data_IF_880381888938
#
_entry.id   IF_880381888938
#
_cell.length_a   1.000
_cell.length_b   1.000
_cell.length_c   1.000
_cell.angle_alpha   90.00
_cell.angle_beta   90.00
_cell.angle_gamma   90.00
#
_symmetry.space_group_name_H-M   'P 1'
#
loop_
_entity.id
_entity.type
_entity.pdbx_description
1 polymer ?
#
# COMPACT_ATOMS: atom_id res chain seq x y z
N UNK A 1 17.83 -1.28 1.61
CA UNK A 1 16.56 -1.38 1.46
C UNK A 1 16.65 -2.15 0.47
N UNK A 2 15.11 -2.55 0.99
CA UNK A 2 15.18 -3.50 -0.76
C UNK A 2 13.56 -3.63 -1.03
N UNK A 3 12.33 -3.55 -1.74
CA UNK A 3 10.70 -3.94 -1.27
C UNK A 3 10.51 -3.84 -3.00
N UNK A 4 9.33 -5.23 -2.70
CA UNK A 4 8.95 -5.22 -4.10
C UNK A 4 7.16 -5.99 -3.30
N UNK A 5 6.24 -4.65 -4.22
CA UNK A 5 5.00 -4.87 -4.16
C UNK A 5 4.69 -5.21 -5.40
N UNK A 6 3.11 -6.14 -5.97
CA UNK A 6 2.61 -6.70 -6.93
C UNK A 6 0.77 -6.27 -6.54
N UNK A 7 0.37 -5.27 -7.39
CA UNK A 7 -0.55 -4.79 -7.07
C UNK A 7 -1.43 -4.96 -8.33
N UNK A 8 -2.74 -5.90 -8.45
CA UNK A 8 -3.30 -5.65 -9.64
C UNK A 8 -4.56 -5.28 -9.12
N UNK A 9 -5.32 -4.79 -10.02
CA UNK A 9 -6.71 -3.80 -9.93
C UNK A 9 -7.79 -4.24 -11.00
N UNK A 10 -8.61 -4.68 -10.64
CA UNK A 10 -10.21 -4.60 -11.15
C UNK A 10 -10.98 -3.60 -11.12
N UNK A 11 -11.41 -3.44 -12.37
CA UNK A 11 -12.27 -2.23 -12.80
C UNK A 11 -13.82 -2.46 -13.42
N UNK A 12 -14.74 -2.44 -13.04
CA UNK A 12 -16.03 -2.71 -13.59
C UNK A 12 -17.02 -1.16 -13.75
N UNK A 13 -17.07 -0.91 -15.02
CA UNK A 13 -17.43 0.36 -15.47
C UNK A 13 -18.83 0.27 -15.76
N UNK A 14 -19.82 1.35 -14.88
CA UNK A 14 -21.39 0.99 -15.02
C UNK A 14 -22.05 1.02 -16.85
N UNK A 15 -21.41 2.10 -17.39
CA UNK A 15 -21.30 2.30 -18.52
C UNK A 15 -19.87 1.85 -19.70
N UNK A 16 -19.82 2.24 -21.12
CA UNK A 16 -18.52 2.04 -21.71
C UNK A 16 -17.02 2.46 -20.57
N UNK A 17 -15.97 2.32 -20.96
CA UNK A 17 -15.10 2.54 -20.94
C UNK A 17 -14.79 4.11 -21.26
N UNK A 18 -13.72 5.11 -20.42
CA UNK A 18 -13.70 6.50 -20.59
C UNK A 18 -15.35 7.31 -20.35
N UNK A 19 -16.27 6.67 -20.10
CA UNK A 19 -17.45 7.65 -20.19
C UNK A 19 -18.26 7.60 -19.05
N UNK A 20 -17.84 7.97 -17.44
CA UNK A 20 -18.71 7.80 -16.66
C UNK A 20 -18.04 6.97 -15.15
N UNK A 21 -18.84 6.26 -14.07
CA UNK A 21 -18.46 5.86 -13.22
C UNK A 21 -17.87 4.53 -13.30
N UNK A 22 -17.01 4.33 -12.24
CA UNK A 22 -16.78 2.58 -12.27
C UNK A 22 -16.36 2.29 -10.54
N UNK A 23 -16.70 1.38 -10.58
CA UNK A 23 -15.86 0.59 -8.97
C UNK A 23 -14.97 0.23 -9.29
N UNK A 24 -13.97 -0.03 -8.33
CA UNK A 24 -12.25 -1.03 -8.38
C UNK A 24 -12.32 -1.73 -7.01
N UNK A 25 -12.01 -3.02 -7.17
CA UNK A 25 -10.97 -4.13 -6.61
C UNK A 25 -9.71 -3.75 -6.57
N UNK A 26 -8.82 -4.05 -5.51
CA UNK A 26 -7.67 -4.64 -6.07
C UNK A 26 -6.79 -5.39 -4.44
N UNK A 27 -5.91 -6.00 -5.56
CA UNK A 27 -5.31 -7.10 -4.51
C UNK A 27 -3.81 -7.22 -4.69
N UNK A 28 -3.15 -7.07 -3.82
CA UNK A 28 -1.78 -7.16 -3.73
C UNK A 28 -1.24 -8.15 -2.32
N UNK A 29 0.79 -8.31 -3.18
CA UNK A 29 1.10 -8.96 -2.43
C UNK A 29 2.72 -8.03 -2.24
N UNK A 30 3.53 -8.03 -1.07
CA UNK A 30 4.48 -7.39 -0.79
C UNK A 30 5.59 -8.15 -0.16
N UNK A 31 6.66 -8.09 -0.67
CA UNK A 31 7.74 -8.24 0.23
C UNK A 31 8.89 -7.25 0.57
N UNK A 32 9.66 -7.23 2.04
CA UNK A 32 10.12 -5.74 2.47
C UNK A 32 11.15 -6.53 3.53
N UNK A 33 12.25 -5.48 3.14
CA UNK A 33 13.76 -5.30 3.81
C UNK A 33 13.85 -4.06 4.25
N UNK A 34 13.08 -3.21 5.10
CA UNK A 34 12.87 -2.02 5.56
C UNK A 34 13.49 -1.46 6.62
N UNK A 35 14.30 -0.15 7.12
CA UNK A 35 14.17 0.12 8.15
C UNK A 35 13.47 0.76 9.26
N UNK A 36 13.29 0.59 9.93
CA UNK A 36 12.36 1.67 11.09
C UNK A 36 12.40 2.49 11.60
N UNK A 37 11.94 3.51 10.24
CA UNK A 37 12.11 5.27 10.85
C UNK A 37 11.18 5.38 12.49
N UNK A 38 11.78 6.01 13.34
CA UNK A 38 10.78 6.40 14.03
C UNK A 38 11.06 7.67 14.85
N UNK A 39 9.65 8.31 14.60
CA UNK A 39 9.07 9.76 15.15
C UNK A 39 8.43 10.04 16.82
N UNK A 40 9.72 10.22 17.65
CA UNK A 40 9.74 10.49 19.03
C UNK A 40 9.13 12.05 19.12
N UNK A 41 8.49 11.84 20.17
CA UNK A 41 7.44 12.80 20.60
C UNK A 41 7.96 14.21 20.65
N UNK A 42 9.48 14.26 20.63
CA UNK A 42 9.98 15.36 20.76
C UNK A 42 9.96 15.97 19.15
N UNK A 43 9.52 15.01 18.33
CA UNK A 43 9.08 15.91 16.75
C UNK A 43 10.73 15.43 15.87
N UNK A 44 11.47 14.58 16.76
CA UNK A 44 12.61 14.26 15.90
C UNK A 44 12.91 13.06 15.08
N UNK A 45 12.96 12.97 14.06
CA UNK A 45 13.29 11.93 12.71
C UNK A 45 14.78 11.27 13.33
N UNK A 46 14.37 10.21 13.66
CA UNK A 46 15.60 9.14 14.05
C UNK A 46 15.14 8.13 13.52
N UNK A 47 16.05 7.42 12.79
CA UNK A 47 16.19 5.98 11.72
C UNK A 47 16.73 5.21 13.39
N UNK A 48 15.82 4.41 13.27
CA UNK A 48 16.17 3.40 14.71
C UNK A 48 17.30 2.32 14.30
N UNK A 49 18.10 2.01 15.54
CA UNK A 49 19.10 0.81 14.50
C UNK A 49 18.28 -0.56 14.74
N UNK A 50 17.02 -0.80 13.67
CA UNK A 50 16.50 -1.61 13.75
C UNK A 50 15.75 -1.87 11.99
N UNK A 51 15.34 -2.74 11.43
CA UNK A 51 15.28 -3.42 10.25
C UNK A 51 14.21 -4.55 9.95
N UNK A 52 12.86 -3.97 9.48
CA UNK A 52 12.33 -5.09 9.47
C UNK A 52 12.56 -6.18 8.04
N UNK A 53 11.98 -7.34 8.87
CA UNK A 53 11.83 -7.97 7.20
C UNK A 53 10.47 -9.53 7.01
N UNK A 54 9.92 -8.91 6.07
CA UNK A 54 8.29 -9.57 6.42
C UNK A 54 7.80 -9.51 4.58
N UNK A 55 6.73 -9.91 4.83
CA UNK A 55 5.65 -9.69 3.97
C UNK A 55 4.42 -9.15 4.12
N UNK A 56 3.32 -9.00 2.76
CA UNK A 56 1.99 -8.03 3.46
C UNK A 56 1.19 -8.91 2.37
N UNK A 57 0.21 -9.13 2.91
CA UNK A 57 -1.09 -9.14 1.64
C UNK A 57 -1.88 -7.46 1.73
N UNK A 58 -2.56 -6.90 0.42
CA UNK A 58 -3.08 -5.88 0.15
C UNK A 58 -4.37 -6.44 -0.30
N UNK A 59 -5.35 -5.52 0.34
CA UNK A 59 -6.65 -5.40 -0.10
C UNK A 59 -7.25 -4.25 -0.34
N UNK A 60 -7.70 -3.79 -1.16
CA UNK A 60 -8.71 -2.38 -1.55
C UNK A 60 -9.96 -2.21 -2.74
N UNK A 61 -10.57 -1.44 -1.94
CA UNK A 61 -11.68 -1.18 -2.88
C UNK A 61 -11.85 0.55 -3.02
N UNK A 62 -12.69 1.01 -4.29
CA UNK A 62 -12.64 2.51 -4.60
C UNK A 62 -12.90 2.06 -5.71
N UNK A 63 -12.77 3.61 -6.45
CA UNK A 63 -13.78 3.86 -7.69
C UNK A 63 -13.40 5.60 -8.51
N UNK A 64 -14.04 5.50 -9.31
CA UNK A 64 -13.67 6.90 -10.41
C UNK A 64 -14.65 7.35 -11.20
N UNK A 65 -14.40 8.38 -11.83
CA UNK A 65 -15.27 8.69 -13.18
C UNK A 65 -13.97 9.27 -14.00
N UNK A 66 -14.09 8.82 -15.25
CA UNK A 66 -13.69 8.74 -16.52
C UNK A 66 -14.39 9.71 -17.41
N UNK A 67 -13.97 10.25 -18.10
CA UNK A 67 -14.47 10.76 -19.03
C UNK A 67 -13.48 11.46 -20.45
N UNK A 68 -14.34 11.86 -21.67
CA UNK A 68 -13.02 12.40 -22.62
C UNK A 68 -13.41 13.63 -23.22
N UNK A 69 -12.65 14.53 -23.38
CA UNK A 69 -12.42 15.60 -23.59
C UNK A 69 -11.85 16.09 -24.73
N UNK A 70 -12.93 16.46 -25.83
CA UNK A 70 -12.47 16.66 -26.89
C UNK A 70 -11.98 15.52 -28.26
N UNK A 71 -12.90 14.40 -27.67
CA UNK A 71 -12.29 13.37 -28.45
C UNK A 71 -11.07 12.77 -27.95
N UNK A 72 -9.61 13.57 -28.09
CA UNK A 72 -8.14 13.49 -27.84
C UNK A 72 -7.83 13.29 -26.26
N UNK A 73 -8.41 13.61 -25.28
CA UNK A 73 -8.28 13.95 -23.94
C UNK A 73 -8.93 13.05 -23.20
N UNK A 74 -8.11 12.50 -22.44
CA UNK A 74 -8.83 11.51 -21.23
C UNK A 74 -8.85 11.21 -19.86
N UNK A 75 -9.36 11.80 -18.80
CA UNK A 75 -9.55 12.32 -17.76
C UNK A 75 -10.20 11.16 -16.77
N UNK A 76 -9.35 10.51 -15.42
CA UNK A 76 -9.86 9.91 -14.60
C UNK A 76 -9.65 10.13 -12.83
N UNK A 77 -11.07 10.38 -12.91
CA UNK A 77 -10.68 11.26 -11.24
C UNK A 77 -11.01 9.97 -10.32
N UNK A 78 -10.10 9.58 -9.07
CA UNK A 78 -10.25 7.92 -8.48
C UNK A 78 -9.52 8.09 -6.67
N UNK A 79 -10.40 7.55 -6.34
CA UNK A 79 -9.88 7.36 -4.88
C UNK A 79 -9.93 5.97 -4.20
N UNK A 80 -9.00 5.45 -3.73
CA UNK A 80 -9.80 4.66 -3.19
C UNK A 80 -8.64 4.06 -1.76
N UNK A 81 -9.54 3.08 -0.75
CA UNK A 81 -9.37 2.67 0.29
C UNK A 81 -8.62 1.24 0.76
N UNK A 82 -7.34 1.45 0.96
CA UNK A 82 -7.46 -0.46 1.43
C UNK A 82 -6.85 -0.69 2.72
N UNK A 83 -6.83 -1.97 2.97
CA UNK A 83 -6.14 -2.96 4.13
C UNK A 83 -5.05 -3.31 3.90
N UNK A 84 -4.12 -3.39 4.55
CA UNK A 84 -2.27 -4.16 4.35
C UNK A 84 -2.59 -4.94 5.44
N UNK A 85 -2.33 -6.15 5.68
CA UNK A 85 -2.12 -6.73 6.87
C UNK A 85 -0.46 -7.65 6.27
N UNK A 86 0.57 -6.96 7.10
CA UNK A 86 2.32 -7.45 7.52
C UNK A 86 2.65 -8.37 8.35
N UNK A 87 2.90 -8.99 7.99
CA UNK A 87 4.11 -10.54 8.92
C UNK A 87 5.17 -10.12 8.59
N UNK A 88 6.06 -9.97 9.75
CA UNK A 88 7.18 -9.34 10.05
C UNK A 88 7.82 -10.10 10.93
N UNK A 89 9.34 -9.91 10.92
CA UNK A 89 10.32 -9.69 11.69
C UNK A 89 10.87 -8.47 12.28
N UNK A 90 11.46 -8.12 13.91
CA UNK A 90 12.05 -7.00 13.40
C UNK A 90 13.80 -7.43 14.17
N UNK A 91 14.58 -6.84 13.60
CA UNK A 91 16.25 -7.13 13.43
C UNK A 91 17.02 -5.80 13.66
N UNK A 92 17.89 -6.23 14.77
CA UNK A 92 19.17 -5.26 14.91
C UNK A 92 20.05 -5.08 13.90
N UNK A 93 21.11 -4.37 13.26
CA UNK A 93 21.65 -3.39 12.30
C UNK A 93 23.10 -4.64 12.34
N UNK A 94 23.05 -5.45 13.75
CA UNK A 94 24.52 -6.59 13.94
C UNK A 94 23.37 -8.33 12.84
N UNK A 95 22.16 -7.58 12.77
CA UNK A 95 20.94 -9.02 12.14
C UNK A 95 20.47 -9.71 13.57
N UNK A 96 20.61 -9.41 14.45
CA UNK A 96 20.38 -9.91 16.01
C UNK A 96 18.54 -10.23 15.69
N UNK A 97 18.24 -11.14 16.12
CA UNK A 97 16.18 -11.13 16.00
C UNK A 97 15.51 -10.38 17.16
N UNK A 98 14.70 -9.40 16.76
CA UNK A 98 13.63 -9.00 18.06
C UNK A 98 13.04 -10.26 18.85
N UNK A 99 13.39 -10.85 19.91
CA UNK A 99 12.43 -12.10 19.99
C UNK A 99 11.11 -11.68 21.04
N UNK A 100 11.57 -10.14 21.16
CA UNK A 100 9.79 -9.80 22.34
C UNK A 100 9.62 -8.31 21.20
N UNK A 101 9.34 -8.48 20.12
CA UNK A 101 8.68 -7.37 19.99
C UNK A 101 7.66 -6.46 20.73
N UNK A 102 7.69 -5.40 20.18
CA UNK A 102 6.01 -4.63 20.35
C UNK A 102 4.82 -5.24 20.19
N UNK A 103 3.84 -5.60 20.81
CA UNK A 103 2.74 -6.13 20.29
C UNK A 103 1.34 -5.94 21.32
N UNK A 104 -0.11 -5.68 21.02
CA UNK A 104 -1.06 -5.45 22.02
C UNK A 104 -1.18 -6.48 23.12
N UNK A 105 -0.66 -8.03 22.73
CA UNK A 105 -0.78 -8.88 23.66
C UNK A 105 0.45 -9.69 23.86
N UNK A 106 1.34 -9.74 24.56
CA UNK A 106 2.22 -10.55 24.58
C UNK A 106 2.27 -12.07 24.78
N UNK A 107 2.73 -12.79 24.07
CA UNK A 107 2.88 -14.18 24.20
C UNK A 107 3.49 -14.83 25.50
N UNK A 108 3.15 -15.97 26.11
CA UNK A 108 3.85 -16.28 27.27
C UNK A 108 5.11 -16.99 27.08
N UNK A 109 5.65 -17.16 25.51
CA UNK A 109 7.06 -17.38 25.43
C UNK A 109 7.52 -16.70 24.38
N UNK A 110 8.87 -15.94 24.16
CA UNK A 110 9.56 -15.30 23.31
C UNK A 110 8.99 -15.96 21.80
N UNK A 111 9.06 -14.83 21.59
CA UNK A 111 8.04 -15.17 19.84
C UNK A 111 8.66 -13.70 18.63
N UNK A 112 9.63 -14.06 17.91
CA UNK A 112 10.24 -13.12 16.92
C UNK A 112 8.94 -12.46 16.30
N UNK A 113 7.50 -12.98 15.81
CA UNK A 113 6.79 -12.64 15.01
C UNK A 113 6.11 -11.67 15.11
N UNK A 114 5.71 -10.89 14.25
CA UNK A 114 5.01 -9.19 14.55
C UNK A 114 4.04 -9.60 13.23
N UNK A 115 2.79 -9.43 13.63
CA UNK A 115 1.97 -9.22 12.29
C UNK A 115 0.77 -7.57 12.99
N UNK A 116 0.75 -6.72 11.86
CA UNK A 116 0.33 -5.77 12.36
C UNK A 116 -0.62 -5.18 10.46
N UNK A 117 -2.21 -4.89 11.05
CA UNK A 117 -3.13 -4.47 9.88
C UNK A 117 -3.64 -3.24 9.82
N UNK A 118 -3.38 -2.49 9.24
CA UNK A 118 -3.88 -1.10 8.51
C UNK A 118 -4.76 -0.76 7.81
N UNK A 119 -5.44 -0.04 7.69
CA UNK A 119 -6.29 0.74 7.02
C UNK A 119 -5.75 2.17 6.77
N UNK A 120 -5.33 2.27 5.11
CA UNK A 120 -4.96 3.33 4.85
C UNK A 120 -5.42 4.04 3.43
N UNK A 121 -5.95 5.21 3.14
CA UNK A 121 -5.71 5.80 1.95
C UNK A 121 -5.27 5.44 1.11
N UNK A 122 -5.29 4.58 0.12
CA UNK A 122 -4.39 4.03 -0.84
C UNK A 122 -4.22 4.53 -2.02
N UNK A 123 -5.15 5.48 -2.95
CA UNK A 123 -5.14 6.07 -3.54
C UNK A 123 -6.03 7.58 -4.00
N UNK A 124 -5.24 8.51 -4.60
CA UNK A 124 -6.21 9.48 -4.41
C UNK A 124 -5.36 10.29 -5.80
N UNK A 125 -6.01 10.48 -6.66
CA UNK A 125 -4.96 11.42 -7.49
C UNK A 125 -6.27 11.62 -9.00
N UNK A 126 -5.79 12.71 -9.79
CA UNK A 126 -6.51 13.16 -11.55
C UNK A 126 -5.23 12.32 -12.36
N UNK A 127 -5.47 11.33 -13.35
CA UNK A 127 -5.17 10.73 -14.10
C UNK A 127 -5.53 11.91 -15.88
N UNK A 128 -4.21 11.91 -16.61
CA UNK A 128 -4.86 12.54 -17.67
C UNK A 128 -3.71 11.93 -18.79
N UNK A 129 -4.65 11.71 -20.09
CA UNK A 129 -4.40 10.42 -20.98
C UNK A 129 -4.64 11.26 -22.39
N UNK A 130 -3.32 10.99 -23.24
CA UNK A 130 -3.80 11.75 -25.10
C UNK A 130 -4.02 11.14 -25.81
N UNK A 131 -4.56 10.65 -26.70
CA UNK A 131 -5.14 10.14 -27.68
C UNK A 131 -4.03 10.65 -28.94
N UNK A 132 -3.23 10.02 -29.39
CA UNK A 132 -2.14 10.44 -30.28
C UNK A 132 -2.79 9.78 -31.41
N UNK A 133 -3.04 9.25 -31.87
CA UNK A 133 -3.81 8.57 -33.09
C UNK A 133 -5.02 8.33 -33.16
N UNK A 134 -5.70 8.45 -33.76
CA UNK A 134 -7.33 8.04 -34.25
C UNK A 134 -7.78 6.77 -34.67
N UNK A 135 -6.87 6.03 -35.10
CA UNK A 135 -7.28 4.79 -35.41
C UNK A 135 -8.29 3.68 -34.54
#
# INVERSE_FOLDING_TARGET
MSFGFLINEFRYYFREKQNGWYVAGNFGLGIFNMSKPEIFETGKFEFDNRYCKGWSLMMGFGGGYQTSIGGRWKMDIYAAFGWMLSYYNGYSMEGQIDMNPIRPVQPKYPDPWNASGEWMPYKLGVSFGYKLFDK
#
